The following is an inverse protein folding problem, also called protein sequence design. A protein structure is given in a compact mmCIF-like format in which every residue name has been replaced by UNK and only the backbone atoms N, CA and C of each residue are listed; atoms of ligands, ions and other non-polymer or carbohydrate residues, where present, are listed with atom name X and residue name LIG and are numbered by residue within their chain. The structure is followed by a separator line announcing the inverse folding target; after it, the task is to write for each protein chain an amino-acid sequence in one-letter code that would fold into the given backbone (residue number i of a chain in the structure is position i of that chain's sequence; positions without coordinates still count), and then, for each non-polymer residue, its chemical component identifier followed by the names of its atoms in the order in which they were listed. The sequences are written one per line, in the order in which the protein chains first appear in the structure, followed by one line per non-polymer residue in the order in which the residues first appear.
data_IF_673739572111
#
_entry.id   IF_673739572111
#
_cell.length_a   1.000
_cell.length_b   1.000
_cell.length_c   1.000
_cell.angle_alpha   90.00
_cell.angle_beta   90.00
_cell.angle_gamma   90.00
#
_symmetry.space_group_name_H-M   'P 1'
#
loop_
_entity.id
_entity.type
_entity.pdbx_description
1 polymer ?
#
# COMPACT_ATOMS: atom_id res chain seq x y z
N UNK A 1 -41.52 -36.82 -3.53
CA UNK A 1 -40.37 -36.27 -3.00
C UNK A 1 -39.65 -35.36 -3.69
N UNK A 2 -39.61 -33.88 -3.24
CA UNK A 2 -39.10 -32.92 -3.87
C UNK A 2 -37.94 -32.46 -3.49
N UNK A 3 -36.59 -32.80 -4.03
CA UNK A 3 -35.37 -32.55 -3.43
C UNK A 3 -35.13 -30.92 -3.90
N UNK A 4 -35.26 -30.43 -2.80
CA UNK A 4 -34.88 -28.63 -2.12
C UNK A 4 -33.08 -28.80 -3.11
N UNK A 5 -32.99 -27.69 -3.95
CA UNK A 5 -31.49 -27.17 -4.59
C UNK A 5 -31.12 -26.77 -3.39
N UNK A 6 -30.02 -26.78 -3.04
CA UNK A 6 -29.18 -25.81 -1.83
C UNK A 6 -28.45 -24.31 -2.56
N UNK A 7 -29.11 -23.67 -1.65
CA UNK A 7 -29.03 -22.43 -2.17
C UNK A 7 -27.52 -21.99 -1.98
N UNK A 8 -26.61 -21.99 -2.56
CA UNK A 8 -24.83 -21.24 -2.18
C UNK A 8 -25.37 -20.01 -2.00
N UNK A 9 -25.55 -19.74 -0.40
CA UNK A 9 -24.84 -18.58 0.22
C UNK A 9 -23.42 -17.89 -0.47
N UNK A 10 -23.71 -17.28 -1.15
CA UNK A 10 -21.74 -16.48 -1.77
C UNK A 10 -21.89 -15.39 -0.29
N UNK A 11 -21.32 -16.08 0.77
CA UNK A 11 -20.91 -15.11 2.05
C UNK A 11 -19.95 -13.73 1.16
N UNK A 12 -20.75 -13.07 1.12
CA UNK A 12 -19.71 -11.38 0.68
C UNK A 12 -18.96 -11.14 1.41
N UNK A 13 -17.80 -11.01 1.12
CA UNK A 13 -16.29 -10.75 1.92
C UNK A 13 -16.79 -9.46 2.25
N UNK A 14 -17.22 -9.66 3.67
CA UNK A 14 -17.00 -7.83 4.51
C UNK A 14 -15.50 -7.39 4.48
N UNK A 15 -15.92 -6.15 3.79
CA UNK A 15 -14.10 -5.06 3.96
C UNK A 15 -14.70 -4.22 4.89
N UNK A 16 -13.37 -4.04 5.87
CA UNK A 16 -13.35 -2.89 6.40
C UNK A 16 -13.06 -1.55 5.99
N UNK A 17 -13.73 -0.79 5.92
CA UNK A 17 -13.54 0.53 5.21
C UNK A 17 -13.31 1.44 6.31
N UNK A 18 -12.28 2.35 6.68
CA UNK A 18 -12.33 3.14 7.91
C UNK A 18 -12.40 4.70 7.33
N UNK A 19 -12.89 5.42 7.95
CA UNK A 19 -13.16 7.19 7.57
C UNK A 19 -12.38 7.71 7.09
N UNK A 20 -12.56 8.66 6.12
CA UNK A 20 -11.29 9.52 5.53
C UNK A 20 -10.69 10.83 6.31
N UNK A 21 -10.05 10.99 6.79
CA UNK A 21 -9.80 11.64 7.85
C UNK A 21 -9.75 13.20 7.05
N UNK A 22 -9.68 14.33 8.07
CA UNK A 22 -9.98 15.95 7.32
C UNK A 22 -8.79 15.90 6.76
N UNK A 23 -8.55 16.81 5.89
CA UNK A 23 -7.88 17.51 5.23
C UNK A 23 -6.66 18.72 6.11
N UNK A 24 -5.62 17.54 6.76
CA UNK A 24 -5.05 18.63 7.25
C UNK A 24 -3.67 18.56 6.74
N UNK A 25 -2.29 18.92 7.78
CA UNK A 25 -0.89 18.71 7.92
C UNK A 25 -0.68 17.94 9.12
N UNK A 26 -0.15 16.86 9.19
CA UNK A 26 -0.09 15.72 9.94
C UNK A 26 1.65 15.73 10.16
N UNK A 27 2.26 15.73 11.33
CA UNK A 27 3.25 14.49 11.31
C UNK A 27 3.11 13.19 11.13
N UNK A 28 3.52 12.73 10.65
CA UNK A 28 4.02 10.60 10.44
C UNK A 28 5.61 10.38 10.10
N UNK A 29 5.33 8.93 10.06
CA UNK A 29 6.33 8.07 10.66
C UNK A 29 6.56 7.40 9.10
N UNK A 30 7.57 7.01 8.74
CA UNK A 30 7.63 6.38 7.31
C UNK A 30 7.65 4.59 8.34
N UNK A 31 6.62 3.84 7.94
CA UNK A 31 6.56 2.62 8.51
C UNK A 31 7.04 1.77 7.33
N UNK A 32 6.78 2.05 6.37
CA UNK A 32 7.01 1.03 4.76
C UNK A 32 7.54 1.22 3.97
N UNK A 33 8.64 0.81 3.55
CA UNK A 33 9.35 1.05 1.99
C UNK A 33 8.94 -0.23 1.40
N UNK A 34 8.22 -0.08 0.15
CA UNK A 34 8.18 -1.43 -0.81
C UNK A 34 8.30 -1.20 -2.08
N UNK A 35 9.50 -1.84 -2.26
CA UNK A 35 9.82 -1.95 -4.07
C UNK A 35 8.86 -2.18 -4.66
N UNK A 36 8.45 -2.30 -6.06
CA UNK A 36 7.16 -2.73 -6.92
C UNK A 36 7.95 -3.41 -8.13
N UNK A 37 9.30 -3.36 -8.32
CA UNK A 37 9.96 -3.15 -9.21
C UNK A 37 9.44 -2.15 -10.52
N UNK A 38 9.87 -2.28 -11.85
CA UNK A 38 9.66 -1.28 -12.94
C UNK A 38 8.61 -1.70 -13.17
N UNK A 39 7.49 -0.54 -13.42
CA UNK A 39 6.05 -0.21 -13.74
C UNK A 39 5.66 0.46 -14.99
N UNK A 40 4.79 0.24 -15.38
CA UNK A 40 4.41 1.31 -16.46
C UNK A 40 4.28 2.70 -15.98
N UNK A 41 4.71 3.58 -16.75
CA UNK A 41 4.05 5.25 -16.31
C UNK A 41 2.64 5.26 -16.86
N UNK A 42 1.86 6.20 -16.53
CA UNK A 42 0.76 6.91 -16.80
C UNK A 42 1.38 8.02 -17.59
N UNK A 43 0.57 7.74 -19.10
CA UNK A 43 0.20 8.95 -20.17
C UNK A 43 0.68 10.57 -19.76
N UNK A 44 1.14 10.80 -20.50
CA UNK A 44 1.68 12.42 -20.00
C UNK A 44 1.49 12.89 -21.44
N UNK A 45 0.24 13.63 -21.06
CA UNK A 45 -0.21 14.38 -22.87
C UNK A 45 -1.08 13.55 -23.65
N UNK A 46 -0.93 12.39 -23.33
CA UNK A 46 -1.25 11.55 -24.61
C UNK A 46 -0.10 11.02 -24.98
N UNK A 47 1.35 11.09 -24.18
CA UNK A 47 2.35 10.61 -24.94
C UNK A 47 3.12 9.06 -24.10
N UNK A 48 2.93 7.85 -23.88
CA UNK A 48 3.53 7.15 -23.30
C UNK A 48 4.97 7.11 -23.00
N UNK A 49 5.12 7.13 -21.23
CA UNK A 49 6.45 7.31 -20.59
C UNK A 49 6.57 5.74 -20.89
N UNK A 50 8.22 6.04 -20.76
CA UNK A 50 9.21 4.47 -20.31
C UNK A 50 8.57 4.38 -18.99
N UNK A 51 9.17 2.74 -19.05
CA UNK A 51 8.45 2.08 -17.48
C UNK A 51 9.86 2.53 -16.44
N UNK A 52 8.85 2.68 -15.36
CA UNK A 52 10.00 3.09 -14.36
C UNK A 52 10.16 2.45 -13.14
N UNK A 53 11.01 2.40 -12.09
CA UNK A 53 11.18 1.62 -11.25
C UNK A 53 10.04 2.58 -10.29
N UNK A 54 9.25 1.50 -9.43
CA UNK A 54 8.12 1.89 -8.75
C UNK A 54 8.17 1.71 -7.16
N UNK A 55 7.86 2.14 -6.28
CA UNK A 55 7.90 1.92 -4.64
C UNK A 55 6.32 2.59 -4.39
N UNK A 56 6.24 1.83 -3.13
CA UNK A 56 5.06 2.55 -2.15
C UNK A 56 6.10 2.58 -0.72
N UNK A 57 5.24 3.83 0.02
CA UNK A 57 5.45 4.28 1.17
C UNK A 57 4.56 4.68 1.87
N UNK A 58 4.60 3.88 2.71
CA UNK A 58 3.70 4.08 4.00
C UNK A 58 3.98 5.11 4.88
N UNK A 59 3.17 5.88 5.48
CA UNK A 59 3.11 6.97 6.70
C UNK A 59 2.20 6.51 7.53
N UNK A 60 2.60 6.25 8.81
CA UNK A 60 1.59 6.00 9.83
C UNK A 60 1.91 7.31 10.69
N UNK A 61 0.38 8.31 10.41
CA UNK A 61 0.42 9.25 11.64
C UNK A 61 0.01 9.17 12.90
N UNK A 62 1.07 10.25 13.08
CA UNK A 62 1.20 10.50 14.77
C UNK A 62 -0.01 10.65 15.48
N UNK A 63 -0.19 10.16 16.66
CA UNK A 63 -1.29 10.39 17.57
C UNK A 63 -2.20 10.36 17.18
N UNK A 64 -2.54 9.74 15.74
CA UNK A 64 -4.11 9.36 15.06
C UNK A 64 -3.96 8.21 14.53
N UNK A 65 -5.65 7.51 15.45
CA UNK A 65 -6.17 6.40 14.62
C UNK A 65 -6.94 6.75 13.45
N UNK A 66 -7.02 5.15 13.09
CA UNK A 66 -7.63 5.44 12.33
C UNK A 66 -9.26 4.84 12.80
N UNK A 67 -9.93 5.49 13.10
CA UNK A 67 -11.00 5.74 13.36
C UNK A 67 -12.54 4.73 12.58
N UNK A 68 -13.24 3.83 12.57
CA UNK A 68 -13.88 3.30 11.35
C UNK A 68 -15.37 2.83 11.72
N UNK A 69 -15.54 2.02 10.53
CA UNK A 69 -17.33 1.43 10.85
C UNK A 69 -17.27 0.01 11.73
N UNK A 70 -18.11 -0.07 12.16
CA UNK A 70 -18.54 -1.59 12.81
C UNK A 70 -18.37 -2.01 11.80
N UNK A 71 -18.08 -3.51 11.94
CA UNK A 71 -18.23 -5.03 11.18
C UNK A 71 -19.60 -5.02 10.39
N UNK A 72 -19.25 -5.30 9.42
CA UNK A 72 -20.74 -5.41 8.28
C UNK A 72 -20.66 -6.97 7.81
N UNK A 73 -21.50 -8.04 7.95
CA UNK A 73 -21.71 -8.84 7.47
C UNK A 73 -20.92 -10.36 8.22
N UNK A 74 -20.58 -10.57 9.27
CA UNK A 74 -19.69 -11.14 10.33
C UNK A 74 -21.38 -11.36 11.21
N UNK A 75 -22.06 -12.36 11.99
CA UNK A 75 -23.40 -11.57 12.41
C UNK A 75 -23.04 -11.38 14.08
N UNK A 76 -21.88 -12.48 14.66
CA UNK A 76 -21.07 -12.33 15.55
C UNK A 76 -20.88 -10.83 16.04
N UNK A 77 -20.31 -10.15 14.88
CA UNK A 77 -19.51 -8.94 15.34
C UNK A 77 -20.19 -7.67 14.89
N UNK A 78 -21.42 -7.97 14.30
CA UNK A 78 -22.04 -6.56 13.21
C UNK A 78 -22.45 -5.82 14.48
N UNK A 79 -21.93 -4.63 14.21
CA UNK A 79 -22.08 -3.42 15.05
C UNK A 79 -20.83 -3.30 16.60
N UNK A 80 -20.23 -3.81 16.13
CA UNK A 80 -19.41 -3.73 17.17
C UNK A 80 -17.97 -2.91 16.68
N UNK A 81 -17.43 -1.99 17.76
CA UNK A 81 -16.51 -1.41 17.16
C UNK A 81 -15.31 -1.97 16.66
N UNK A 82 -14.51 -1.71 15.79
CA UNK A 82 -13.21 -1.69 15.36
C UNK A 82 -12.09 -1.26 15.91
N UNK A 83 -11.42 -2.39 16.49
CA UNK A 83 -10.38 -1.96 18.06
C UNK A 83 -9.11 -1.23 16.70
N UNK A 84 -9.55 0.36 17.84
CA UNK A 84 -8.24 1.61 17.10
C UNK A 84 -7.20 1.08 16.59
N UNK A 85 -6.40 1.62 15.60
CA UNK A 85 -5.08 1.26 14.92
C UNK A 85 -4.97 2.42 14.62
N UNK A 86 -2.88 2.47 14.10
CA UNK A 86 -2.74 3.98 13.74
C UNK A 86 -3.13 4.14 12.76
N UNK A 87 -3.66 5.34 11.77
CA UNK A 87 -3.78 5.29 10.83
C UNK A 87 -2.95 5.51 9.62
N UNK A 88 -2.95 4.65 8.59
CA UNK A 88 -1.55 4.95 7.65
C UNK A 88 -2.01 5.44 6.25
N UNK A 89 -0.96 5.79 5.59
CA UNK A 89 -1.24 7.12 4.42
C UNK A 89 -0.21 6.53 3.08
N UNK A 90 -0.76 5.93 2.65
CA UNK A 90 0.12 5.12 1.19
C UNK A 90 0.15 6.40 0.24
N UNK A 91 1.54 5.96 -0.20
CA UNK A 91 2.03 6.80 -1.78
C UNK A 91 2.87 6.15 -2.57
N UNK A 92 2.58 6.09 -3.83
CA UNK A 92 3.30 5.32 -4.71
C UNK A 92 4.01 6.63 -5.02
N UNK A 93 5.21 6.00 -5.60
CA UNK A 93 6.00 6.81 -6.43
C UNK A 93 7.26 6.34 -6.87
N UNK A 94 7.35 6.75 -8.45
CA UNK A 94 8.37 6.84 -9.55
C UNK A 94 9.66 7.23 -9.32
N UNK A 95 10.53 6.22 -8.68
CA UNK A 95 11.71 6.71 -8.44
C UNK A 95 12.88 6.72 -9.88
N UNK A 96 13.45 8.22 -9.57
CA UNK A 96 14.28 8.47 -10.75
C UNK A 96 15.76 9.02 -10.15
N UNK A 97 16.33 8.33 -9.95
CA UNK A 97 18.21 8.41 -9.41
C UNK A 97 18.62 9.44 -9.95
N UNK A 98 19.24 10.54 -9.09
CA UNK A 98 19.84 11.83 -9.52
C UNK A 98 18.53 12.72 -10.10
N UNK A 99 17.24 12.58 -9.99
CA UNK A 99 16.43 13.83 -9.64
C UNK A 99 16.73 15.17 -8.91
N UNK A 100 16.51 16.06 -9.33
CA UNK A 100 16.69 17.26 -8.34
C UNK A 100 15.36 18.11 -8.24
N UNK A 101 14.69 17.32 -8.14
CA UNK A 101 12.97 17.87 -8.03
C UNK A 101 12.07 16.75 -7.73
N UNK A 102 10.98 17.18 -7.41
CA UNK A 102 9.75 16.01 -7.58
C UNK A 102 9.46 15.19 -6.02
N UNK A 103 8.42 14.40 -5.81
CA UNK A 103 7.91 14.31 -4.55
C UNK A 103 9.00 13.30 -3.77
N UNK A 104 10.00 12.30 -4.84
CA UNK A 104 10.67 11.55 -4.08
C UNK A 104 11.72 12.47 -3.57
N UNK A 105 11.99 13.26 -4.45
CA UNK A 105 13.41 14.94 -3.99
C UNK A 105 12.64 15.12 -2.76
N UNK A 106 11.29 15.62 -2.92
CA UNK A 106 10.84 16.32 -1.74
C UNK A 106 10.87 15.69 -0.47
N UNK A 107 10.41 14.58 -0.18
CA UNK A 107 10.95 13.49 0.33
C UNK A 107 12.37 12.86 1.11
N UNK A 108 13.32 13.03 -0.05
CA UNK A 108 14.86 13.06 0.56
C UNK A 108 15.09 13.66 1.34
N UNK A 109 14.20 15.62 0.45
CA UNK A 109 14.97 16.60 1.59
C UNK A 109 14.30 16.96 2.87
N UNK A 110 13.05 16.21 3.35
CA UNK A 110 12.24 16.33 4.00
C UNK A 110 13.05 15.24 5.06
N UNK A 111 13.35 14.16 4.67
CA UNK A 111 14.64 13.26 6.27
C UNK A 111 15.91 14.03 6.43
N UNK A 112 16.31 14.19 4.89
CA UNK A 112 17.74 15.19 5.13
C UNK A 112 18.20 16.30 4.25
N UNK A 113 18.03 17.59 4.58
CA UNK A 113 17.72 18.77 3.67
C UNK A 113 18.92 18.82 3.71
N UNK A 114 20.54 17.66 3.73
CA UNK A 114 21.74 18.15 2.86
C UNK A 114 21.58 17.07 1.31
N UNK A 115 20.65 16.70 1.02
CA UNK A 115 20.52 15.92 0.05
C UNK A 115 20.36 17.08 -1.09
N UNK A 116 21.12 16.61 -2.34
CA UNK A 116 20.93 17.15 -3.15
C UNK A 116 20.26 16.98 -4.73
N UNK A 117 20.27 15.50 -4.32
CA UNK A 117 19.38 14.34 -5.79
C UNK A 117 19.27 13.30 -5.15
N UNK A 118 18.14 12.38 -5.83
CA UNK A 118 17.39 11.55 -5.05
C UNK A 118 18.75 10.10 -4.87
N UNK A 119 19.01 9.80 -4.00
CA UNK A 119 19.86 8.43 -3.81
C UNK A 119 19.54 7.50 -5.40
N UNK A 120 21.22 6.99 -5.47
CA UNK A 120 20.63 5.97 -6.42
C UNK A 120 20.45 3.98 -5.79
N UNK A 121 20.59 4.29 -4.62
CA UNK A 121 20.65 2.48 -4.36
C UNK A 121 19.16 2.51 -3.33
N UNK A 122 18.31 1.65 -3.10
CA UNK A 122 17.41 1.40 -2.53
C UNK A 122 17.31 1.38 -1.07
N UNK A 123 18.53 0.93 -0.67
CA UNK A 123 19.23 1.01 0.90
C UNK A 123 18.70 1.81 1.47
N UNK A 124 19.06 3.02 1.30
CA UNK A 124 18.86 4.47 1.44
C UNK A 124 17.52 4.78 2.14
N UNK A 125 16.50 4.31 0.84
CA UNK A 125 15.10 4.36 2.01
C UNK A 125 14.75 3.39 2.96
N UNK A 126 15.43 1.85 2.40
CA UNK A 126 14.89 0.98 3.34
C UNK A 126 15.72 1.43 5.15
N UNK A 127 17.09 1.69 5.32
CA UNK A 127 17.46 2.58 6.08
C UNK A 127 16.59 3.88 7.10
N UNK A 128 15.92 4.26 6.11
CA UNK A 128 14.92 5.46 6.63
C UNK A 128 13.71 5.15 7.16
N UNK A 129 13.10 4.03 7.26
CA UNK A 129 12.33 3.42 8.30
C UNK A 129 12.35 4.32 9.46
N UNK A 130 11.07 4.51 10.46
CA UNK A 130 11.21 5.39 11.51
C UNK A 130 11.31 6.21 11.47
N UNK A 131 11.99 7.35 10.23
CA UNK A 131 11.53 8.70 10.11
C UNK A 131 10.78 9.55 9.85
N UNK A 132 10.69 10.85 10.56
CA UNK A 132 9.44 11.66 11.20
C UNK A 132 9.79 12.72 9.93
N UNK A 133 8.45 12.53 9.73
CA UNK A 133 7.90 13.37 7.91
C UNK A 133 6.96 14.75 8.35
N UNK A 134 6.48 15.61 7.87
CA UNK A 134 4.93 16.28 8.11
C UNK A 134 4.73 15.58 6.55
N UNK A 135 3.32 15.45 6.43
CA UNK A 135 2.34 15.37 5.45
C UNK A 135 1.11 15.92 5.29
N UNK A 136 1.25 16.76 4.11
CA UNK A 136 -0.01 16.68 4.08
C UNK A 136 -1.43 15.97 3.33
N UNK A 137 -2.39 15.62 3.99
CA UNK A 137 -3.46 14.43 3.80
C UNK A 137 -3.91 15.75 3.18
N UNK A 138 -4.97 15.08 1.67
CA UNK A 138 -6.20 16.00 1.17
C UNK A 138 -7.20 14.76 1.07
N UNK A 139 -8.45 14.63 1.06
CA UNK A 139 -9.44 14.04 0.48
C UNK A 139 -9.62 14.00 -1.11
N UNK A 140 -10.39 13.15 -1.41
CA UNK A 140 -10.66 12.66 -2.65
C UNK A 140 -12.14 12.10 -2.84
N UNK A 141 -13.18 12.34 -3.57
CA UNK A 141 -14.10 11.07 -3.76
C UNK A 141 -13.85 9.63 -5.00
N UNK A 142 -14.09 8.79 -4.67
CA UNK A 142 -13.54 7.86 -5.74
C UNK A 142 -15.11 7.78 -6.70
N UNK A 143 -14.93 7.07 -7.87
CA UNK A 143 -15.99 6.80 -8.92
C UNK A 143 -17.46 6.10 -8.31
N UNK A 144 -16.93 5.63 -7.65
CA UNK A 144 -18.65 4.73 -6.55
C UNK A 144 -18.83 6.00 -5.20
N UNK A 145 -18.38 6.72 -5.33
CA UNK A 145 -18.98 7.84 -3.99
C UNK A 145 -18.20 7.92 -2.82
N UNK A 146 -17.32 6.91 -2.60
CA UNK A 146 -16.14 6.63 -1.26
C UNK A 146 -15.54 7.91 -1.43
N UNK A 147 -15.44 8.52 -0.18
CA UNK A 147 -14.55 9.74 0.38
C UNK A 147 -13.30 8.68 0.88
N UNK A 148 -12.09 9.09 0.61
CA UNK A 148 -11.15 8.26 0.54
C UNK A 148 -10.10 9.39 0.37
N UNK A 149 -8.68 9.06 1.45
CA UNK A 149 -7.53 9.98 1.92
C UNK A 149 -6.58 10.16 0.58
N UNK A 150 -5.40 10.86 0.08
CA UNK A 150 -4.21 10.89 -0.11
C UNK A 150 -3.15 11.86 0.53
N UNK A 151 -2.06 11.53 0.29
CA UNK A 151 -0.61 12.44 0.61
C UNK A 151 -0.72 13.48 -0.69
N UNK A 152 -1.21 14.35 -0.70
CA UNK A 152 -0.90 15.79 -1.13
C UNK A 152 0.97 16.06 -1.20
N UNK A 153 1.18 16.48 0.28
CA UNK A 153 2.54 17.14 -0.05
C UNK A 153 3.47 16.51 0.90
N UNK A 154 5.11 16.10 1.23
CA UNK A 154 5.69 16.23 2.20
C UNK A 154 6.78 17.28 2.49
N UNK A 155 6.69 17.40 3.34
CA UNK A 155 8.04 17.97 4.13
C UNK A 155 8.60 17.88 5.65
N UNK A 156 9.96 18.71 5.98
CA UNK A 156 10.60 18.32 7.17
C UNK A 156 9.41 18.77 8.48
N UNK A 157 9.61 17.64 9.42
CA UNK A 157 9.27 18.67 10.73
C UNK A 157 10.16 18.87 11.37
N UNK A 158 10.11 19.59 12.48
CA UNK A 158 11.00 20.74 13.41
C UNK A 158 11.37 19.23 14.64
N UNK A 159 12.91 19.93 14.72
CA UNK A 159 13.94 19.10 15.24
C UNK A 159 12.82 18.85 16.68
N UNK A 160 12.61 19.78 17.26
CA UNK A 160 11.45 20.08 18.42
C UNK A 160 10.19 18.64 18.70
N UNK A 161 9.59 18.77 17.41
CA UNK A 161 8.45 17.65 17.10
C UNK A 161 9.12 16.28 17.05
N UNK A 162 10.15 16.49 16.49
CA UNK A 162 10.57 14.98 15.80
C UNK A 162 11.32 14.13 17.32
N UNK A 163 11.76 14.78 18.11
CA UNK A 163 11.98 14.90 19.95
C UNK A 163 11.00 14.22 20.51
N UNK A 164 9.73 14.50 20.41
CA UNK A 164 8.40 14.36 20.99
C UNK A 164 7.79 12.91 20.18
N UNK A 165 8.13 12.47 19.53
CA UNK A 165 7.37 11.42 18.86
C UNK A 165 7.90 9.95 19.45
N UNK A 166 7.00 9.28 19.77
CA UNK A 166 6.91 7.78 20.11
C UNK A 166 7.60 7.42 19.31
N UNK A 167 7.49 5.46 19.72
CA UNK A 167 7.67 4.67 18.73
C UNK A 167 6.96 4.12 17.59
N UNK A 168 7.19 3.76 16.74
CA UNK A 168 6.21 3.15 15.95
C UNK A 168 5.06 2.18 16.38
N UNK A 169 4.18 2.63 16.32
CA UNK A 169 2.96 1.34 16.40
C UNK A 169 2.50 0.42 15.39
N UNK A 170 2.91 1.03 14.42
CA UNK A 170 2.81 -0.26 12.91
C UNK A 170 4.53 -0.73 12.81
N UNK A 171 4.05 -2.18 12.15
CA UNK A 171 5.31 -2.77 11.86
C UNK A 171 6.16 -2.38 11.01
N UNK A 172 7.36 -2.03 11.37
CA UNK A 172 8.41 -1.69 9.76
C UNK A 172 8.73 -2.61 8.53
N UNK A 173 8.43 -2.58 7.53
CA UNK A 173 8.38 -3.34 6.74
C UNK A 173 9.23 -2.55 5.70
N UNK A 174 10.58 -3.10 5.17
CA UNK A 174 11.35 -2.31 4.02
C UNK A 174 11.70 -3.99 3.16
N UNK A 175 11.28 -3.43 1.42
CA UNK A 175 11.42 -5.00 0.57
C UNK A 175 11.77 -4.04 -0.32
N UNK A 176 13.15 -4.70 -0.52
CA UNK A 176 14.32 -4.50 -1.58
C UNK A 176 13.92 -5.78 -2.84
N UNK A 177 12.84 -5.63 -4.18
CA UNK A 177 12.65 -6.64 -4.60
C UNK A 177 13.47 -7.27 -5.47
N UNK A 178 15.00 -7.01 -5.62
CA UNK A 178 16.14 -7.63 -6.31
C UNK A 178 17.00 -7.84 -5.32
N UNK A 179 17.01 -8.23 -3.82
CA UNK A 179 17.24 -9.02 -3.43
C UNK A 179 16.93 -10.47 -2.45
N UNK A 180 17.64 -11.19 -2.62
CA UNK A 180 17.14 -12.79 -2.37
C UNK A 180 17.48 -13.32 -1.12
N UNK A 181 17.39 -13.00 -0.10
CA UNK A 181 17.48 -13.26 0.95
C UNK A 181 16.08 -13.67 1.86
N UNK A 182 16.44 -14.65 3.22
CA UNK A 182 15.34 -15.06 4.33
C UNK A 182 14.84 -13.41 4.49
N UNK A 183 15.27 -12.62 5.11
CA UNK A 183 14.75 -11.64 5.63
C UNK A 183 13.59 -10.76 4.58
N UNK A 184 14.27 -10.85 2.75
CA UNK A 184 13.25 -10.47 2.29
C UNK A 184 12.50 -11.03 1.94
N UNK A 185 12.56 -12.48 1.95
CA UNK A 185 10.98 -13.41 1.93
C UNK A 185 10.42 -12.99 2.93
N UNK A 186 10.81 -12.93 4.03
CA UNK A 186 9.61 -12.75 5.37
C UNK A 186 9.08 -11.30 5.19
N UNK A 187 10.05 -10.67 4.53
CA UNK A 187 9.28 -8.79 4.32
C UNK A 187 8.50 -9.30 3.25
N UNK A 188 8.03 -10.00 2.21
CA UNK A 188 7.82 -9.97 0.96
C UNK A 188 6.16 -10.80 1.39
N UNK A 189 6.21 -12.04 2.33
CA UNK A 189 5.43 -11.84 2.93
C UNK A 189 3.67 -11.69 3.77
N UNK A 190 4.85 -10.39 4.03
CA UNK A 190 4.27 -8.95 5.08
C UNK A 190 3.26 -8.33 4.19
N UNK A 191 3.57 -8.18 3.05
CA UNK A 191 3.31 -7.28 2.03
C UNK A 191 1.87 -7.39 2.09
N UNK A 192 0.92 -6.66 1.70
CA UNK A 192 -0.64 -6.66 1.04
C UNK A 192 -0.90 -7.62 -0.43
N UNK A 193 -1.77 -8.17 -0.73
CA UNK A 193 -1.60 -9.06 -1.93
C UNK A 193 -2.09 -8.44 -2.73
N UNK A 194 -2.50 -7.09 -2.84
CA UNK A 194 -2.40 -6.09 -4.09
C UNK A 194 -1.09 -5.66 -4.58
N UNK A 195 0.11 -5.34 -3.80
CA UNK A 195 0.95 -4.85 -3.91
C UNK A 195 2.17 -6.81 -4.48
N UNK A 196 1.64 -7.78 -3.79
CA UNK A 196 2.44 -9.19 -4.18
C UNK A 196 1.95 -9.38 -6.24
N UNK A 197 0.60 -8.56 -6.65
CA UNK A 197 0.24 -8.75 -7.61
C UNK A 197 0.66 -7.88 -8.40
N UNK A 198 0.91 -6.43 -8.18
CA UNK A 198 2.02 -5.29 -8.87
C UNK A 198 3.24 -5.97 -9.02
N UNK A 199 4.13 -6.40 -7.76
CA UNK A 199 5.24 -7.15 -7.94
C UNK A 199 5.28 -8.56 -9.32
N UNK A 200 4.27 -9.30 -9.80
CA UNK A 200 4.21 -10.53 -9.54
C UNK A 200 4.37 -9.57 -11.48
N UNK A 201 3.67 -8.74 -11.84
CA UNK A 201 3.21 -7.77 -13.10
C UNK A 201 4.47 -6.90 -13.93
N UNK A 202 5.03 -6.84 -12.84
CA UNK A 202 6.55 -6.10 -13.18
C UNK A 202 7.02 -6.43 -14.67
N UNK A 203 7.47 -5.30 -15.10
CA UNK A 203 8.10 -5.33 -16.54
C UNK A 203 9.53 -6.06 -16.54
N UNK A 204 10.10 -6.13 -15.36
CA UNK A 204 10.94 -6.72 -14.65
C UNK A 204 10.76 -8.50 -13.75
N UNK A 205 9.27 -8.51 -13.49
CA UNK A 205 9.34 -10.04 -12.72
C UNK A 205 9.90 -10.90 -13.09
N UNK A 206 10.76 -11.40 -13.78
CA UNK A 206 11.95 -12.36 -14.06
C UNK A 206 13.32 -12.22 -13.67
N UNK A 207 13.75 -10.42 -12.88
CA UNK A 207 14.09 -10.46 -12.14
C UNK A 207 14.31 -10.44 -11.00
N UNK A 208 13.01 -10.90 -10.27
CA UNK A 208 12.77 -10.11 -9.17
C UNK A 208 11.82 -12.05 -7.92
N UNK A 209 13.39 -12.02 -7.22
CA UNK A 209 13.07 -13.41 -6.57
C UNK A 209 11.76 -14.15 -5.69
N UNK A 210 10.96 -13.32 -5.78
CA UNK A 210 9.97 -13.80 -5.22
C UNK A 210 8.26 -12.92 -5.75
N UNK A 211 8.86 -12.57 -7.28
CA UNK A 211 7.60 -12.62 -7.91
C UNK A 211 6.47 -14.05 -8.31
N UNK A 212 5.35 -13.69 -7.88
CA UNK A 212 4.31 -14.72 -8.17
C UNK A 212 4.58 -15.62 -7.17
N UNK A 213 4.99 -15.43 -6.27
CA UNK A 213 5.80 -16.69 -5.30
C UNK A 213 4.35 -16.36 -4.31
N UNK A 214 3.84 -17.48 -3.68
CA UNK A 214 2.82 -17.75 -2.67
C UNK A 214 4.09 -17.40 -1.63
N UNK A 215 3.16 -15.89 -0.15
CA UNK A 215 3.81 -15.36 1.20
C UNK A 215 3.75 -16.73 2.13
N UNK A 216 4.96 -16.89 2.88
CA UNK A 216 5.07 -17.67 3.67
C UNK A 216 3.54 -17.90 4.87
N UNK A 217 3.43 -19.31 5.29
CA UNK A 217 2.30 -18.45 6.25
C UNK A 217 3.78 -18.41 7.59
N UNK A 218 2.55 -17.60 8.10
CA UNK A 218 2.84 -17.04 9.55
C UNK A 218 3.24 -18.22 10.35
N UNK A 219 4.22 -19.08 10.71
CA UNK A 219 3.63 -19.84 11.71
C UNK A 219 3.80 -19.19 13.03
N UNK A 220 3.40 -18.15 13.44
CA UNK A 220 2.50 -17.88 14.54
C UNK A 220 1.43 -18.28 14.95
N UNK A 221 1.83 -19.37 16.27
CA UNK A 221 0.79 -20.09 16.75
C UNK A 221 -0.68 -19.17 17.51
N UNK A 222 -1.86 -18.90 16.58
CA UNK A 222 -3.06 -18.53 16.32
C UNK A 222 -3.46 -19.62 15.45
N UNK A 223 -4.34 -20.50 15.57
CA UNK A 223 -5.80 -21.35 15.19
C UNK A 223 -6.50 -20.11 14.15
N UNK A 224 -5.89 -20.30 12.99
CA UNK A 224 -7.23 -20.11 11.72
C UNK A 224 -8.22 -20.63 11.69
N UNK A 225 -9.07 -20.67 11.34
CA UNK A 225 -9.48 -21.59 10.71
C UNK A 225 -9.38 -22.20 8.81
N UNK A 226 -9.20 -23.36 8.85
CA UNK A 226 -8.88 -23.88 7.49
C UNK A 226 -10.16 -24.13 6.77
N UNK A 227 -9.69 -23.18 5.82
CA UNK A 227 -10.72 -23.21 4.83
C UNK A 227 -10.54 -23.41 3.22
N UNK A 228 -10.50 -24.86 3.24
CA UNK A 228 -9.73 -25.57 2.16
C UNK A 228 -10.88 -25.59 1.11
N UNK A 229 -11.06 -24.59 0.24
CA UNK A 229 -11.78 -24.63 -1.27
C UNK A 229 -10.95 -24.50 -2.03
N UNK A 230 -10.80 -25.73 -2.98
CA UNK A 230 -10.25 -26.03 -4.10
C UNK A 230 -11.16 -24.96 -5.18
N UNK A 231 -10.18 -24.35 -5.95
CA UNK A 231 -10.96 -23.44 -6.74
C UNK A 231 -10.50 -23.97 -8.00
N UNK A 232 -12.19 -23.94 -8.94
CA UNK A 232 -11.55 -24.90 -10.50
C UNK A 232 -11.61 -23.43 -10.85
N UNK A 233 -11.01 -23.46 -12.28
CA UNK A 233 -10.59 -22.40 -13.31
C UNK A 233 -12.06 -21.97 -13.86
N UNK A 234 -12.13 -20.62 -13.94
CA UNK A 234 -12.99 -19.81 -14.84
C UNK A 234 -12.29 -19.27 -15.86
N UNK A 235 -12.55 -19.59 -16.95
CA UNK A 235 -11.94 -18.67 -18.61
C UNK A 235 -12.31 -17.38 -18.76
N UNK A 236 -11.25 -16.31 -18.49
CA UNK A 236 -12.13 -14.98 -19.15
C UNK A 236 -11.79 -14.81 -20.38
N UNK A 237 -12.47 -14.33 -20.99
CA UNK A 237 -12.82 -14.00 -22.28
C UNK A 237 -12.14 -12.53 -22.71
N UNK A 238 -11.90 -12.57 -23.85
CA UNK A 238 -10.84 -11.61 -24.22
C UNK A 238 -11.93 -10.10 -24.55
N UNK A 239 -11.92 -9.40 -23.57
CA UNK A 239 -12.26 -7.63 -23.78
C UNK A 239 -10.95 -7.05 -24.01
N UNK A 240 -10.91 -6.29 -25.83
CA UNK A 240 -10.15 -5.50 -25.92
C UNK A 240 -10.04 -4.34 -25.44
N UNK A 241 -9.08 -3.65 -24.85
CA UNK A 241 -9.44 -2.74 -23.76
C UNK A 241 -9.23 -0.95 -24.66
N UNK A 242 -10.45 -0.24 -24.67
CA UNK A 242 -10.93 0.75 -25.39
C UNK A 242 -9.60 2.18 -24.35
N UNK A 243 -9.29 3.15 -24.77
CA UNK A 243 -8.24 3.78 -24.37
C UNK A 243 -9.70 4.81 -23.79
N UNK A 244 -9.45 5.12 -22.73
CA UNK A 244 -10.04 6.27 -21.78
C UNK A 244 -8.69 7.47 -21.11
N UNK A 245 -8.62 8.31 -21.73
CA UNK A 245 -7.45 9.20 -21.15
C UNK A 245 -7.45 9.73 -19.74
N UNK A 246 -8.56 9.27 -19.05
CA UNK A 246 -9.12 9.59 -17.50
C UNK A 246 -9.00 8.41 -16.81
N UNK A 247 -8.50 7.62 -16.66
CA UNK A 247 -8.63 6.17 -15.68
C UNK A 247 -7.22 6.35 -14.95
N UNK A 248 -7.42 7.49 -13.95
CA UNK A 248 -6.10 7.31 -12.89
C UNK A 248 -6.46 5.85 -12.01
N UNK A 249 -5.65 5.40 -11.59
CA UNK A 249 -5.28 3.70 -11.57
C UNK A 249 -6.45 4.15 -9.84
N UNK A 250 -8.10 3.25 -10.46
CA UNK A 250 -8.71 3.02 -10.09
C UNK A 250 -7.94 1.59 -8.98
N UNK A 251 -7.29 1.77 -7.30
CA UNK A 251 -6.81 0.65 -6.61
C UNK A 251 -8.11 -0.12 -6.69
N UNK A 252 -8.79 -1.21 -7.16
CA UNK A 252 -10.06 -2.07 -7.14
C UNK A 252 -9.80 -2.28 -5.65
N UNK A 253 -11.34 -2.16 -5.38
CA UNK A 253 -12.13 -2.08 -4.10
C UNK A 253 -11.57 -3.17 -3.04
N UNK A 254 -10.82 -4.07 -2.95
CA UNK A 254 -10.13 -5.30 -2.47
C UNK A 254 -8.58 -4.46 -1.55
N UNK A 255 -8.35 -3.73 -1.17
CA UNK A 255 -7.46 -3.33 -0.47
C UNK A 255 -8.06 -3.04 0.83
N UNK A 256 -7.80 -4.23 1.64
CA UNK A 256 -7.83 -4.11 3.35
C UNK A 256 -7.32 -3.13 4.01
N UNK A 257 -7.86 -2.07 4.28
CA UNK A 257 -7.34 -0.71 4.94
C UNK A 257 -7.74 -0.59 6.11
#
# INVERSE_FOLDING_TARGET
MTTAIPSTSTSKKSFTVYDAIEDDVFDARIVRFVGLGVQPQPDWQGEAKAPAFKCTIAFELIDVDATGRTYEGEEDKVGKPIDPRPSCQFKDFYLFPGAKRGGVFDLCKAIDPTITEVPRNLEWFMERLNEVVSIGVGSYTTKKGVKRNKVTSIGAVSSRNKSKVGEARSELVAYNPYVDTPEMLQAYSKLYKFQRDVIAEAKDAQHIPYAGKEPIADSGDGEKPKNTTTREEQKYGNNKPTNNPDEGLDFDDDCPF
#
